data_IF_408379203229
#
_entry.id   IF_408379203229
#
_cell.length_a   1.000
_cell.length_b   1.000
_cell.length_c   1.000
_cell.angle_alpha   90.00
_cell.angle_beta   90.00
_cell.angle_gamma   90.00
#
_symmetry.space_group_name_H-M   'P 1'
#
loop_
_entity.id
_entity.type
_entity.pdbx_description
1 polymer ?
#
# COMPACT_ATOMS: atom_id res chain seq x y z
N UNK A 1 11.23 4.90 25.05
CA UNK A 1 10.59 3.77 24.24
C UNK A 1 9.79 4.86 23.09
N UNK A 2 9.85 5.00 22.15
CA UNK A 2 9.24 5.97 21.06
C UNK A 2 7.92 4.89 20.92
N UNK A 3 7.15 5.44 20.92
CA UNK A 3 5.59 4.68 20.46
C UNK A 3 5.18 5.22 19.20
N UNK A 4 6.21 5.46 18.64
CA UNK A 4 6.10 6.39 17.08
C UNK A 4 5.95 5.00 16.09
N UNK A 5 6.86 4.04 16.51
CA UNK A 5 6.72 3.26 15.38
C UNK A 5 5.76 1.67 15.58
N UNK A 6 4.42 2.67 16.33
CA UNK A 6 3.09 1.49 16.32
C UNK A 6 2.06 2.23 15.49
N UNK A 7 2.33 3.18 15.17
CA UNK A 7 1.50 3.97 14.31
C UNK A 7 1.86 3.60 13.06
N UNK A 8 2.67 3.48 12.33
CA UNK A 8 3.12 3.13 10.72
C UNK A 8 2.66 1.56 10.12
N UNK A 9 1.86 0.81 11.56
CA UNK A 9 1.27 -0.22 11.42
C UNK A 9 0.14 0.12 11.41
N UNK A 10 -0.47 0.98 11.69
CA UNK A 10 -2.17 0.86 11.63
C UNK A 10 -2.65 1.29 10.54
N UNK A 11 -3.54 0.01 10.31
CA UNK A 11 -4.01 -0.06 9.03
C UNK A 11 -5.38 0.91 8.49
N UNK A 12 -5.16 1.74 9.65
CA UNK A 12 -6.28 3.07 9.39
C UNK A 12 -5.11 4.12 9.16
N UNK A 13 -4.11 3.95 9.44
CA UNK A 13 -3.08 5.35 8.76
C UNK A 13 -2.54 4.75 7.69
N UNK A 14 -2.36 3.74 6.91
CA UNK A 14 -1.86 3.47 5.60
C UNK A 14 -2.45 2.26 5.09
N UNK A 15 -3.78 2.09 4.36
CA UNK A 15 -4.58 1.13 4.04
C UNK A 15 -3.93 0.78 2.99
N UNK A 16 -3.20 1.51 1.95
CA UNK A 16 -2.18 0.92 0.98
C UNK A 16 -1.11 -0.14 1.17
N UNK A 17 -1.00 -0.03 2.97
CA UNK A 17 0.69 -0.71 3.10
C UNK A 17 0.37 -2.36 3.03
N UNK A 18 -0.32 -2.67 2.71
CA UNK A 18 -1.16 -4.23 2.49
C UNK A 18 -0.40 -4.88 0.84
N UNK A 19 -0.94 -3.75 -0.02
CA UNK A 19 -0.69 -3.37 -1.59
C UNK A 19 0.38 -3.39 -1.69
N UNK A 20 1.05 -2.60 -0.85
CA UNK A 20 2.47 -2.13 -1.52
C UNK A 20 3.52 -3.11 -0.94
N UNK A 21 3.61 -3.71 0.15
CA UNK A 21 3.75 -5.06 0.51
C UNK A 21 3.79 -6.23 -0.21
N UNK A 22 2.48 -6.15 -0.40
CA UNK A 22 2.17 -7.65 -1.93
C UNK A 22 3.25 -6.89 -2.90
N UNK A 23 3.38 -5.60 -3.53
CA UNK A 23 3.56 -5.33 -4.85
C UNK A 23 5.37 -5.64 -5.17
N UNK A 24 5.67 -5.52 -3.55
CA UNK A 24 7.45 -5.84 -3.04
C UNK A 24 7.77 -6.96 -3.23
N UNK A 25 6.78 -7.89 -2.36
CA UNK A 25 7.04 -9.61 -2.31
C UNK A 25 7.06 -10.13 -3.97
N UNK A 26 5.86 -9.26 -4.92
CA UNK A 26 6.11 -10.09 -6.32
C UNK A 26 7.33 -9.58 -6.49
N UNK A 27 7.53 -8.37 -6.79
CA UNK A 27 9.02 -7.88 -7.52
C UNK A 27 10.22 -8.71 -6.84
N UNK A 28 10.44 -8.88 -5.60
CA UNK A 28 10.85 -9.64 -4.90
C UNK A 28 11.12 -11.20 -5.53
N UNK A 29 9.85 -11.88 -6.02
CA UNK A 29 9.62 -13.39 -6.02
C UNK A 29 10.02 -13.69 -7.68
N UNK A 30 9.53 -12.49 -8.37
CA UNK A 30 9.96 -11.82 -10.21
C UNK A 30 10.96 -11.78 -10.69
N UNK A 31 12.47 -11.31 -9.63
CA UNK A 31 13.27 -10.31 -10.54
C UNK A 31 13.16 -9.62 -10.68
N UNK A 32 12.26 -8.88 -10.12
CA UNK A 32 12.00 -7.07 -10.46
C UNK A 32 11.56 -7.13 -11.62
N UNK A 33 10.77 -8.00 -12.28
CA UNK A 33 9.62 -8.00 -13.31
C UNK A 33 8.19 -7.56 -12.96
N UNK A 34 8.44 -6.03 -13.38
CA UNK A 34 7.33 -5.00 -13.21
C UNK A 34 5.46 -5.35 -14.06
N UNK A 35 6.16 -5.91 -15.29
CA UNK A 35 4.71 -6.52 -16.18
C UNK A 35 4.16 -7.77 -15.31
N UNK A 36 4.68 -8.61 -14.39
CA UNK A 36 4.49 -9.72 -13.29
C UNK A 36 3.43 -9.34 -12.41
N UNK A 37 3.98 -7.80 -11.79
CA UNK A 37 3.31 -7.48 -11.23
C UNK A 37 2.26 -6.33 -10.93
N UNK A 38 2.02 -6.06 -12.43
CA UNK A 38 1.29 -5.22 -12.80
C UNK A 38 -0.06 -4.90 -12.07
N UNK A 39 -0.91 -6.54 -11.71
CA UNK A 39 -2.21 -6.36 -11.11
C UNK A 39 -2.16 -5.93 -9.73
N UNK A 40 -0.59 -6.04 -9.15
CA UNK A 40 -0.87 -5.34 -7.71
C UNK A 40 -0.25 -3.83 -7.80
N UNK A 41 0.46 -3.52 -8.49
CA UNK A 41 0.46 -2.29 -8.93
C UNK A 41 -1.02 -1.59 -9.39
N UNK A 42 -2.12 -1.93 -10.05
CA UNK A 42 -2.73 -1.46 -9.92
C UNK A 42 -3.94 -1.84 -8.77
N UNK A 43 -3.54 -2.17 -8.44
CA UNK A 43 -4.66 -2.50 -7.14
C UNK A 43 -4.06 -1.45 -6.04
N UNK A 44 -3.07 -1.30 -5.59
CA UNK A 44 -2.27 -0.17 -4.76
C UNK A 44 -2.62 1.22 -5.34
N UNK A 45 -2.56 1.66 -6.86
CA UNK A 45 -2.87 2.71 -7.34
C UNK A 45 -4.89 3.04 -6.75
N UNK A 46 -5.03 1.79 -7.19
CA UNK A 46 -6.84 1.79 -6.33
C UNK A 46 -7.56 2.24 -5.19
N UNK A 47 -6.42 1.40 -3.96
CA UNK A 47 -6.50 1.79 -3.00
C UNK A 47 -6.11 3.19 -2.79
N UNK A 48 -4.99 3.94 -3.32
CA UNK A 48 -4.26 5.31 -3.03
C UNK A 48 -5.48 6.52 -3.39
N UNK A 49 -5.98 5.82 -4.70
CA UNK A 49 -6.85 6.75 -5.03
C UNK A 49 -8.73 6.30 -4.47
N UNK A 50 -8.90 5.37 -3.89
CA UNK A 50 -10.02 5.22 -2.39
C UNK A 50 -9.88 6.23 -1.25
N UNK A 51 -8.40 5.80 -1.00
CA UNK A 51 -8.26 6.42 0.24
C UNK A 51 -8.14 8.37 0.22
N UNK A 52 -7.49 8.50 -0.66
CA UNK A 52 -7.51 10.10 -0.82
C UNK A 52 -8.54 10.83 -1.21
N UNK A 53 -9.77 9.88 -1.87
CA UNK A 53 -11.46 10.29 -1.71
C UNK A 53 -11.56 10.34 -0.70
N UNK A 54 -11.55 9.21 0.30
CA UNK A 54 -12.11 9.05 1.70
C UNK A 54 -11.79 10.22 2.87
N UNK A 55 -10.33 10.28 2.69
CA UNK A 55 -9.69 11.45 3.55
C UNK A 55 -10.14 12.64 2.91
N UNK A 56 -10.22 12.92 2.25
CA UNK A 56 -11.08 14.04 1.62
C UNK A 56 -12.60 14.56 2.01
N UNK A 57 -13.02 13.39 2.02
CA UNK A 57 -14.37 13.01 2.17
C UNK A 57 -15.09 13.33 3.76
N UNK A 58 -13.84 13.06 4.74
CA UNK A 58 -13.61 13.50 6.21
C UNK A 58 -13.10 14.33 6.78
N UNK A 59 -13.14 15.50 5.99
CA UNK A 59 -12.34 16.41 5.86
C UNK A 59 -12.95 17.56 5.90
#
# INVERSE_FOLDING_TARGET
>A
MPVVMRRLRDPDINPCLLESDASARCMDENNYDRERCSTYFLKYKNCRKFWVRLALALC
#
